data_IF_993532402166
#
_entry.id   IF_993532402166
#
_cell.length_a   1.000
_cell.length_b   1.000
_cell.length_c   1.000
_cell.angle_alpha   90.00
_cell.angle_beta   90.00
_cell.angle_gamma   90.00
#
_symmetry.space_group_name_H-M   'P 1'
#
loop_
_entity.id
_entity.type
_entity.pdbx_description
1 polymer ?
#
# COMPACT_ATOMS: atom_id res chain seq x y z
N UNK A 1 29.42 -20.44 3.40
CA UNK A 1 28.65 -20.45 4.52
C UNK A 1 26.92 -20.56 3.69
N UNK A 2 26.33 -22.13 4.15
CA UNK A 2 24.95 -22.46 3.45
C UNK A 2 24.02 -21.48 4.42
N UNK A 3 23.52 -20.48 3.72
CA UNK A 3 22.31 -19.20 3.88
C UNK A 3 21.20 -20.68 4.37
N UNK A 4 20.52 -20.94 5.16
CA UNK A 4 19.72 -21.42 5.37
C UNK A 4 18.16 -21.26 5.55
N UNK A 5 17.62 -21.70 3.69
CA UNK A 5 16.47 -21.23 3.79
C UNK A 5 15.05 -21.14 3.83
N UNK A 6 14.39 -19.70 5.04
CA UNK A 6 13.34 -19.85 6.07
C UNK A 6 12.40 -20.40 5.05
N UNK A 7 11.40 -21.66 5.25
CA UNK A 7 10.16 -21.90 5.57
C UNK A 7 9.20 -20.90 5.76
N UNK A 8 8.15 -21.09 4.78
CA UNK A 8 7.07 -20.17 4.96
C UNK A 8 6.38 -20.12 6.09
N UNK A 9 6.36 -21.58 7.03
CA UNK A 9 6.25 -21.79 8.38
C UNK A 9 6.92 -21.02 9.10
N UNK A 10 8.27 -20.44 9.06
CA UNK A 10 9.29 -20.12 10.01
C UNK A 10 8.57 -18.71 9.79
N UNK A 11 8.50 -17.93 8.63
CA UNK A 11 8.21 -16.45 8.33
C UNK A 11 6.80 -16.23 9.32
N UNK A 12 5.60 -17.31 8.98
CA UNK A 12 4.83 -16.21 9.21
C UNK A 12 3.95 -16.67 10.27
N UNK A 13 4.39 -17.94 11.21
CA UNK A 13 3.57 -18.31 12.11
C UNK A 13 3.91 -17.60 13.44
N UNK A 14 4.82 -16.61 13.81
CA UNK A 14 4.92 -15.65 14.67
C UNK A 14 3.97 -14.39 14.59
N UNK A 15 4.18 -14.37 13.39
CA UNK A 15 2.85 -12.96 12.97
C UNK A 15 1.61 -13.53 13.07
N UNK A 16 1.18 -14.68 12.79
CA UNK A 16 -0.06 -15.08 13.26
C UNK A 16 -0.20 -15.55 14.52
N UNK A 17 0.57 -16.02 15.88
CA UNK A 17 0.06 -15.71 17.04
C UNK A 17 -0.17 -14.76 17.83
N UNK A 18 0.99 -13.60 17.19
CA UNK A 18 1.12 -12.44 17.64
C UNK A 18 -0.47 -11.65 17.24
N UNK A 19 -1.27 -11.87 15.95
CA UNK A 19 -2.14 -11.46 15.75
C UNK A 19 -3.83 -11.93 16.30
N UNK A 20 -3.13 -13.40 16.51
CA UNK A 20 -4.37 -14.19 17.44
C UNK A 20 -4.31 -13.15 18.90
N UNK A 21 -3.43 -13.50 19.56
CA UNK A 21 -3.25 -12.60 20.66
C UNK A 21 -3.85 -11.56 20.48
N UNK A 22 -3.67 -10.32 19.72
CA UNK A 22 -4.42 -9.41 19.57
C UNK A 22 -6.01 -9.58 19.30
N UNK A 23 -6.16 -10.16 18.32
CA UNK A 23 -7.86 -10.41 18.56
C UNK A 23 -8.24 -10.69 20.21
N UNK A 24 -7.76 -11.60 20.60
CA UNK A 24 -8.00 -11.51 22.00
C UNK A 24 -7.97 -9.89 22.99
N UNK A 25 -6.56 -9.55 22.56
CA UNK A 25 -7.17 -7.88 22.94
C UNK A 25 -7.77 -6.70 22.64
N UNK A 26 -8.72 -7.39 21.63
CA UNK A 26 -9.89 -6.56 21.00
C UNK A 26 -9.80 -5.67 19.39
N UNK A 27 -8.29 -6.30 18.57
CA UNK A 27 -8.17 -6.25 17.32
C UNK A 27 -9.64 -6.49 16.83
N UNK A 28 -9.85 -5.87 15.53
CA UNK A 28 -10.67 -6.03 14.81
C UNK A 28 -10.41 -6.24 13.52
N UNK A 29 -10.10 -7.65 12.86
CA UNK A 29 -9.81 -7.84 11.46
C UNK A 29 -11.00 -7.01 10.55
N UNK A 30 -10.64 -6.74 9.57
CA UNK A 30 -11.39 -6.57 8.65
C UNK A 30 -12.48 -7.92 7.75
N UNK A 31 -13.66 -7.54 7.65
CA UNK A 31 -14.74 -8.57 7.10
C UNK A 31 -14.28 -9.09 6.47
N UNK A 32 -14.04 -10.51 6.00
CA UNK A 32 -14.00 -11.54 4.70
C UNK A 32 -12.23 -10.91 4.79
N UNK A 33 -11.40 -10.83 5.54
CA UNK A 33 -10.42 -11.09 5.57
C UNK A 33 -9.56 -12.59 5.66
N UNK A 34 -8.82 -13.22 5.35
CA UNK A 34 -7.97 -14.51 5.48
C UNK A 34 -6.55 -14.22 6.14
N UNK A 35 -6.47 -13.85 6.98
CA UNK A 35 -5.00 -13.51 7.38
C UNK A 35 -3.81 -15.14 6.83
N UNK A 36 -4.26 -16.17 7.21
CA UNK A 36 -3.52 -17.13 6.62
C UNK A 36 -3.12 -17.10 4.82
N UNK A 37 -4.20 -17.16 4.28
CA UNK A 37 -4.43 -16.29 2.49
C UNK A 37 -3.14 -15.14 2.72
N UNK A 38 -3.47 -14.16 3.36
CA UNK A 38 -2.20 -12.66 2.90
C UNK A 38 -0.87 -13.47 3.40
N UNK A 39 -0.65 -13.84 4.89
CA UNK A 39 0.75 -14.23 4.59
C UNK A 39 1.42 -14.94 3.87
N UNK A 40 0.58 -16.19 3.57
CA UNK A 40 1.28 -16.93 2.08
C UNK A 40 1.60 -16.53 1.33
N UNK A 41 0.78 -15.41 0.80
CA UNK A 41 0.51 -14.47 -0.39
C UNK A 41 2.10 -13.68 -0.53
N UNK A 42 2.27 -12.57 1.13
CA UNK A 42 3.27 -12.25 1.04
C UNK A 42 4.71 -12.88 1.63
N UNK A 43 4.70 -13.82 2.27
CA UNK A 43 5.63 -14.89 1.27
C UNK A 43 6.36 -14.89 0.58
N UNK A 44 5.62 -15.74 -0.57
CA UNK A 44 5.85 -15.59 -1.82
C UNK A 44 6.20 -13.89 -2.23
N UNK A 45 6.18 -12.99 -2.42
CA UNK A 45 5.96 -11.32 -2.66
C UNK A 45 7.54 -11.34 -1.85
N UNK A 46 7.41 -11.39 -0.68
CA UNK A 46 8.97 -11.63 0.07
C UNK A 46 10.10 -12.06 -0.88
N UNK A 47 9.92 -13.31 -1.27
CA UNK A 47 11.02 -14.07 -1.92
C UNK A 47 11.06 -13.55 -2.91
N UNK A 48 10.22 -13.35 -3.74
CA UNK A 48 10.25 -13.22 -5.35
C UNK A 48 10.15 -11.54 -5.49
N UNK A 49 10.80 -10.91 -4.95
CA UNK A 49 10.63 -9.57 -4.97
C UNK A 49 11.49 -9.06 -5.83
N UNK A 50 11.14 -7.80 -6.87
CA UNK A 50 12.49 -7.52 -7.73
C UNK A 50 13.66 -7.23 -7.56
N UNK A 51 14.22 -6.85 -6.25
CA UNK A 51 15.20 -6.76 -5.47
C UNK A 51 15.74 -8.19 -5.17
N UNK A 52 15.53 -8.89 -5.22
CA UNK A 52 15.65 -10.46 -4.54
C UNK A 52 15.02 -10.67 -3.67
N UNK A 53 15.33 -11.94 -2.86
CA UNK A 53 14.68 -12.73 -1.95
C UNK A 53 14.72 -11.95 -0.84
N UNK A 54 14.15 -10.62 -0.43
CA UNK A 54 13.83 -9.84 1.11
C UNK A 54 14.10 -10.87 2.38
N UNK A 55 13.39 -11.51 2.38
CA UNK A 55 13.52 -12.88 3.48
C UNK A 55 15.05 -13.27 3.92
N UNK A 56 16.09 -13.18 3.20
CA UNK A 56 17.71 -13.20 2.89
C UNK A 56 18.02 -12.32 2.90
N UNK A 57 17.96 -11.39 2.78
CA UNK A 57 18.31 -9.85 2.48
C UNK A 57 18.26 -9.07 3.87
N UNK A 58 16.69 -9.32 3.93
CA UNK A 58 16.54 -8.28 4.97
C UNK A 58 16.82 -8.43 6.61
N UNK A 59 16.88 -8.06 7.43
CA UNK A 59 16.41 -8.47 9.11
C UNK A 59 15.40 -8.79 9.23
N UNK A 60 15.34 -9.82 10.22
CA UNK A 60 14.44 -10.77 10.32
C UNK A 60 13.18 -9.79 10.92
N UNK A 61 13.57 -8.85 12.16
CA UNK A 61 12.69 -7.81 12.46
C UNK A 61 11.63 -6.81 11.62
N UNK A 62 12.52 -6.51 10.51
CA UNK A 62 11.81 -5.79 9.61
C UNK A 62 10.83 -6.68 9.04
N UNK A 63 10.88 -8.11 8.48
CA UNK A 63 10.26 -8.54 7.99
C UNK A 63 8.79 -8.61 8.95
N UNK A 64 9.08 -9.08 9.97
CA UNK A 64 8.23 -9.60 11.02
C UNK A 64 7.51 -8.25 11.04
N UNK A 65 7.83 -6.92 10.78
CA UNK A 65 7.06 -5.46 11.37
C UNK A 65 6.51 -5.33 10.01
N UNK A 66 6.95 -5.75 8.87
CA UNK A 66 6.31 -5.39 7.53
C UNK A 66 4.77 -6.07 7.24
N UNK A 67 5.20 -7.51 7.55
CA UNK A 67 3.93 -8.90 7.86
C UNK A 67 2.48 -8.38 9.12
N UNK A 68 3.00 -7.57 9.76
CA UNK A 68 2.31 -7.04 11.42
C UNK A 68 1.31 -6.11 10.36
N UNK A 69 2.18 -5.43 10.16
CA UNK A 69 1.57 -3.98 9.69
C UNK A 69 0.68 -4.58 8.41
N UNK A 70 0.73 -5.65 7.69
CA UNK A 70 -0.10 -5.60 6.25
C UNK A 70 -1.19 -6.46 6.94
N UNK A 71 -1.29 -7.59 7.99
CA UNK A 71 -2.46 -7.80 8.58
C UNK A 71 -3.00 -7.15 9.29
N UNK A 72 -2.67 -6.18 10.03
CA UNK A 72 -3.67 -5.27 10.94
C UNK A 72 -4.23 -4.52 10.16
N UNK A 73 -3.76 -3.64 9.09
CA UNK A 73 -4.47 -2.91 7.73
C UNK A 73 -5.45 -4.06 6.71
N UNK A 74 -5.50 -4.97 7.03
CA UNK A 74 -6.03 -6.36 6.49
C UNK A 74 -5.67 -6.13 4.77
N UNK A 75 -3.86 -5.96 4.35
CA UNK A 75 -4.29 -5.89 2.97
C UNK A 75 -3.09 -7.02 2.68
N UNK A 76 -3.74 -7.41 0.97
CA UNK A 76 -2.91 -8.45 0.84
C UNK A 76 -2.32 -8.16 -0.63
N UNK A 77 -0.92 -8.70 -0.64
CA UNK A 77 -0.22 -8.32 -1.92
C UNK A 77 -0.52 -9.02 -3.35
N UNK A 78 -1.35 -10.61 -3.42
CA UNK A 78 -2.12 -11.16 -4.18
C UNK A 78 -2.91 -10.39 -5.09
N UNK A 79 -3.74 -9.03 -4.07
CA UNK A 79 -4.30 -8.15 -4.70
C UNK A 79 -3.93 -6.40 -4.92
N UNK A 80 -3.18 -6.48 -5.15
CA UNK A 80 -1.79 -5.55 -5.12
C UNK A 80 -2.02 -4.42 -4.66
N UNK A 81 -2.47 -4.90 -3.22
CA UNK A 81 -3.21 -3.51 -2.12
C UNK A 81 -1.68 -2.91 -1.36
N UNK A 82 -0.42 -3.71 -1.28
CA UNK A 82 0.36 -3.67 -0.67
C UNK A 82 1.27 -4.07 -1.08
N UNK A 83 3.16 -2.94 -1.28
CA UNK A 83 3.84 -3.66 -1.89
C UNK A 83 5.37 -3.84 -0.59
N UNK A 84 6.06 -4.72 -0.45
CA UNK A 84 6.95 -4.64 0.54
C UNK A 84 8.72 -4.20 -0.31
N UNK A 85 9.42 -2.96 0.06
CA UNK A 85 9.92 -2.06 -0.17
C UNK A 85 11.15 -2.37 0.11
N UNK A 86 12.13 -2.76 -0.15
CA UNK A 86 13.72 -2.71 0.63
C UNK A 86 14.33 -1.42 0.66
N UNK A 87 14.86 -1.01 2.03
CA UNK A 87 15.95 -0.06 2.73
C UNK A 87 16.85 -0.42 2.93
N UNK A 88 17.78 -0.47 2.16
CA UNK A 88 19.13 -1.25 2.89
C UNK A 88 18.96 -2.52 3.31
N UNK A 89 19.14 -3.03 4.87
CA UNK A 89 18.86 -4.57 5.06
C UNK A 89 17.57 -4.29 5.97
N UNK A 90 16.66 -3.45 5.54
CA UNK A 90 15.29 -3.46 6.26
C UNK A 90 14.50 -3.47 5.41
N UNK A 91 12.98 -4.47 5.25
CA UNK A 91 11.99 -4.48 4.43
C UNK A 91 10.60 -3.28 5.05
N UNK A 92 10.14 -2.37 4.38
CA UNK A 92 8.69 -1.75 4.61
C UNK A 92 7.94 -2.15 3.89
N UNK A 93 6.96 -2.29 4.67
CA UNK A 93 5.43 -2.05 3.84
C UNK A 93 4.68 -1.24 3.52
N UNK A 94 4.45 -0.37 2.10
CA UNK A 94 4.11 0.36 1.49
C UNK A 94 2.84 0.23 0.98
N UNK A 95 1.64 0.56 1.30
CA UNK A 95 0.06 0.75 0.69
C UNK A 95 0.28 1.20 -0.53
N UNK A 96 -0.52 0.48 -1.82
CA UNK A 96 -0.84 0.60 -2.79
C UNK A 96 -2.18 1.68 -2.92
N UNK A 97 -2.80 2.16 -4.06
CA UNK A 97 -3.39 3.18 -3.97
C UNK A 97 -4.86 2.22 -3.89
N UNK A 98 -4.67 1.47 -4.20
CA UNK A 98 -5.80 0.18 -3.76
C UNK A 98 -6.22 -0.53 -2.42
N UNK A 99 -4.87 -0.46 -1.72
CA UNK A 99 -4.51 -0.63 -0.35
C UNK A 99 -5.38 0.55 0.36
N UNK A 100 -4.97 1.87 0.13
CA UNK A 100 -5.29 2.87 0.38
C UNK A 100 -7.21 3.52 0.23
N UNK A 101 -7.53 2.49 -1.11
CA UNK A 101 -9.07 3.22 -1.17
C UNK A 101 -9.79 2.24 -0.32
N UNK A 102 -9.47 0.42 0.34
CA UNK A 102 -9.91 -0.18 0.87
C UNK A 102 -9.95 0.15 1.87
N UNK A 103 -8.85 0.33 2.78
CA UNK A 103 -8.72 1.08 4.36
C UNK A 103 -10.11 2.02 4.20
N UNK A 104 -9.64 3.26 3.48
CA UNK A 104 -10.68 4.18 3.81
C UNK A 104 -11.95 3.67 3.79
N UNK A 105 -12.00 2.85 2.63
CA UNK A 105 -13.90 2.03 2.64
C UNK A 105 -13.86 1.75 3.97
N UNK A 106 -13.16 1.33 4.81
CA UNK A 106 -13.88 0.21 6.07
C UNK A 106 -14.19 1.11 7.26
N UNK A 107 -13.96 2.65 6.71
CA UNK A 107 -14.31 3.64 7.89
C UNK A 107 -15.85 3.93 7.67
N UNK A 108 -16.10 3.79 8.99
CA UNK A 108 -18.02 3.58 8.71
C UNK A 108 -18.59 4.35 8.63
N UNK A 109 -18.41 5.39 7.88
CA UNK A 109 -19.14 6.86 7.05
C UNK A 109 -18.56 6.67 5.66
N UNK A 110 -17.87 6.24 5.02
CA UNK A 110 -17.36 5.91 3.80
C UNK A 110 -18.09 4.90 3.03
N UNK A 111 -19.08 5.57 2.11
CA UNK A 111 -19.68 4.62 0.85
C UNK A 111 -18.99 4.47 -0.34
N UNK A 112 -18.15 5.52 -1.01
CA UNK A 112 -17.46 5.39 -2.23
C UNK A 112 -16.57 6.02 -2.47
N UNK A 113 -15.08 5.62 -3.01
CA UNK A 113 -14.27 6.48 -3.81
C UNK A 113 -13.75 6.14 -5.10
N UNK A 114 -14.13 7.64 -5.68
CA UNK A 114 -14.10 7.69 -7.08
C UNK A 114 -12.77 9.17 -7.54
N UNK A 115 -11.57 8.19 -7.92
CA UNK A 115 -10.87 9.30 -8.78
C UNK A 115 -10.51 9.32 -10.00
N UNK A 116 -10.03 10.86 -10.52
CA UNK A 116 -10.42 10.89 -12.19
C UNK A 116 -8.74 11.65 -12.35
N UNK A 117 -8.31 11.85 -13.69
CA UNK A 117 -7.51 12.16 -14.52
C UNK A 117 -7.98 13.50 -14.84
N UNK A 118 -7.66 14.64 -15.01
CA UNK A 118 -8.13 16.06 -15.67
C UNK A 118 -6.68 15.95 -16.63
N UNK A 119 -7.52 15.69 -17.80
CA UNK A 119 -6.19 16.03 -19.40
C UNK A 119 -6.29 17.56 -19.72
N UNK A 120 -4.92 17.95 -20.58
CA UNK A 120 -5.45 19.05 -21.52
C UNK A 120 -6.47 18.72 -22.48
N UNK A 121 -7.36 19.66 -22.58
CA UNK A 121 -8.94 19.39 -23.34
C UNK A 121 -10.12 18.89 -22.86
N UNK A 122 -10.20 19.01 -21.53
CA UNK A 122 -11.29 18.53 -20.70
C UNK A 122 -11.63 19.45 -20.55
N UNK A 123 -13.17 20.01 -19.93
CA UNK A 123 -13.93 20.94 -19.26
C UNK A 123 -14.21 20.42 -17.97
N UNK A 124 -13.34 21.19 -17.03
CA UNK A 124 -14.17 20.83 -15.55
C UNK A 124 -14.63 22.05 -14.99
N UNK A 125 -15.68 21.95 -14.00
CA UNK A 125 -16.18 23.20 -13.66
C UNK A 125 -16.34 22.95 -11.90
N UNK A 126 -15.62 23.93 -11.14
CA UNK A 126 -15.44 23.37 -9.98
C UNK A 126 -16.04 24.63 -8.81
N UNK A 127 -16.98 24.72 -8.18
CA UNK A 127 -17.60 25.60 -7.00
C UNK A 127 -16.68 25.54 -6.38
N UNK A 128 -17.19 26.71 -5.05
CA UNK A 128 -17.07 27.31 -3.67
C UNK A 128 -18.37 26.71 -3.00
N UNK A 129 -18.65 25.61 -2.45
CA UNK A 129 -20.32 25.75 -1.76
C UNK A 129 -19.48 25.68 -0.29
N UNK A 130 -20.14 26.35 0.87
CA UNK A 130 -19.62 26.99 2.41
C UNK A 130 -18.19 26.59 2.82
N UNK A 131 -17.88 27.19 1.92
CA UNK A 131 -16.02 27.13 2.04
C UNK A 131 -15.15 25.61 1.34
N UNK A 132 -16.05 24.71 0.80
CA UNK A 132 -15.65 23.47 0.22
C UNK A 132 -15.20 23.59 -1.57
N UNK A 133 -15.20 22.52 -1.90
CA UNK A 133 -14.94 22.85 -3.36
C UNK A 133 -15.86 21.78 -3.65
N UNK A 134 -16.68 21.82 -4.67
CA UNK A 134 -17.60 21.18 -5.37
C UNK A 134 -17.38 20.63 -6.55
N UNK A 135 -16.91 19.49 -7.62
CA UNK A 135 -17.13 19.33 -8.70
C UNK A 135 -18.23 18.74 -9.34
N UNK A 136 -18.77 20.31 -10.09
CA UNK A 136 -20.17 20.33 -10.95
C UNK A 136 -20.31 19.54 -11.74
N UNK A 137 -19.15 19.70 -12.79
CA UNK A 137 -18.91 18.83 -13.96
C UNK A 137 -17.62 18.66 -14.02
N UNK A 138 -17.48 17.53 -15.07
CA UNK A 138 -16.60 17.12 -15.45
C UNK A 138 -16.80 16.44 -17.12
N UNK A 139 -16.55 17.24 -18.23
CA UNK A 139 -16.68 16.42 -19.35
C UNK A 139 -15.31 16.10 -19.90
N UNK A 140 -15.09 14.86 -20.26
CA UNK A 140 -14.03 14.20 -20.72
C UNK A 140 -14.28 13.76 -22.37
N UNK A 141 -13.55 13.59 -23.53
CA UNK A 141 -13.53 12.86 -24.28
C UNK A 141 -12.29 11.59 -24.50
N UNK A 142 -12.37 10.15 -24.44
CA UNK A 142 -11.15 9.61 -24.23
C UNK A 142 -10.29 9.62 -25.11
N UNK A 143 -10.32 10.27 -26.15
CA UNK A 143 -8.74 10.89 -26.68
C UNK A 143 -8.24 11.93 -25.92
N UNK A 144 -8.75 12.58 -25.14
CA UNK A 144 -8.01 13.25 -24.38
C UNK A 144 -6.76 12.52 -23.21
N UNK A 145 -7.26 11.02 -22.90
CA UNK A 145 -6.33 10.13 -22.37
C UNK A 145 -4.83 10.50 -23.56
N UNK A 146 -4.72 10.66 -24.56
CA UNK A 146 -3.44 10.85 -25.28
C UNK A 146 -3.09 12.04 -25.02
N UNK A 147 -3.61 13.24 -24.39
CA UNK A 147 -2.78 14.66 -24.04
C UNK A 147 -1.94 14.60 -23.13
N UNK A 148 -0.98 15.60 -22.51
CA UNK A 148 -0.88 16.20 -21.25
C UNK A 148 -1.88 15.94 -20.18
N UNK A 149 -1.64 15.41 -18.94
CA UNK A 149 -2.34 15.46 -17.74
C UNK A 149 -2.22 17.17 -17.40
N UNK A 150 -3.67 17.50 -16.78
CA UNK A 150 -3.26 19.02 -16.54
C UNK A 150 -3.71 18.91 -14.87
N UNK A 151 -4.22 18.06 -14.28
CA UNK A 151 -4.79 17.21 -12.63
C UNK A 151 -4.93 16.42 -12.56
N UNK A 152 -5.66 15.77 -11.17
CA UNK A 152 -6.31 14.88 -10.93
C UNK A 152 -7.27 14.97 -9.99
N UNK A 153 -7.90 14.87 -9.62
CA UNK A 153 -9.21 14.82 -8.22
C UNK A 153 -9.71 13.74 -7.96
N UNK A 154 -10.15 13.61 -6.67
CA UNK A 154 -10.74 12.19 -5.88
C UNK A 154 -12.10 12.87 -4.75
N UNK A 155 -12.75 12.14 -5.35
CA UNK A 155 -14.49 12.15 -4.25
C UNK A 155 -14.44 10.87 -3.47
N UNK A 156 -14.31 11.60 -1.92
CA UNK A 156 -14.93 10.42 -1.18
C UNK A 156 -16.38 10.81 -0.71
N UNK A 157 -17.23 9.78 -1.26
CA UNK A 157 -18.71 10.00 -0.78
C UNK A 157 -19.24 8.78 0.56
N UNK A 158 -19.56 10.20 1.00
CA UNK A 158 -20.22 9.07 2.79
C UNK A 158 -21.73 8.72 2.47
N UNK A 159 -21.62 8.06 3.39
CA UNK A 159 -23.08 6.89 3.65
C UNK A 159 -24.62 8.01 3.29
N UNK A 160 -24.32 9.25 3.62
CA UNK A 160 -25.40 9.93 3.83
C UNK A 160 -25.47 10.63 2.54
N UNK A 161 -24.43 11.00 1.53
CA UNK A 161 -24.39 11.14 0.41
C UNK A 161 -23.29 12.82 0.31
N UNK A 162 -22.92 13.06 1.37
CA UNK A 162 -22.29 13.98 1.37
C UNK A 162 -20.76 13.55 0.48
N UNK A 163 -20.62 14.38 0.02
CA UNK A 163 -19.15 14.41 -1.23
C UNK A 163 -18.00 15.38 -0.98
N UNK A 164 -16.40 15.18 -0.63
CA UNK A 164 -15.52 15.72 -0.19
C UNK A 164 -14.71 15.30 -1.44
N UNK A 165 -14.46 16.89 -2.39
CA UNK A 165 -13.74 16.72 -3.80
C UNK A 165 -12.04 17.17 -3.07
N UNK A 166 -11.39 16.24 -3.01
CA UNK A 166 -10.03 16.89 -3.03
C UNK A 166 -9.29 16.71 -4.64
N UNK A 167 -8.81 18.06 -5.38
CA UNK A 167 -8.37 18.09 -6.39
C UNK A 167 -6.66 18.81 -6.33
N UNK A 168 -6.12 18.35 -7.25
CA UNK A 168 -4.89 19.04 -7.46
C UNK A 168 -4.67 18.89 -9.17
N UNK A 169 -3.79 20.24 -9.12
CA UNK A 169 -2.91 20.35 -10.29
C UNK A 169 -2.06 19.82 -10.59
N UNK A 170 -1.24 19.23 -12.13
CA UNK A 170 -0.55 19.42 -12.35
C UNK A 170 1.05 19.37 -11.55
N UNK A 171 0.78 20.64 -11.50
CA UNK A 171 2.28 21.37 -11.08
C UNK A 171 2.17 20.89 -9.08
N UNK A 172 1.02 20.41 -8.49
CA UNK A 172 0.94 19.90 -7.55
C UNK A 172 1.52 18.45 -7.31
N UNK A 173 1.01 17.79 -8.01
CA UNK A 173 1.62 16.70 -8.07
C UNK A 173 2.77 16.32 -8.45
N UNK A 174 3.44 17.03 -9.48
CA UNK A 174 4.87 17.14 -9.96
C UNK A 174 5.74 17.27 -8.93
N UNK A 175 5.18 18.41 -8.16
CA UNK A 175 6.06 18.61 -6.58
C UNK A 175 5.81 17.81 -5.90
N UNK A 176 5.36 16.69 -5.52
CA UNK A 176 5.14 15.22 -4.83
C UNK A 176 6.23 14.31 -5.54
N UNK A 177 6.25 14.65 -6.67
CA UNK A 177 6.61 13.47 -7.44
C UNK A 177 8.22 13.80 -7.56
N UNK A 178 8.64 15.39 -7.53
CA UNK A 178 9.83 15.87 -7.23
C UNK A 178 10.76 15.01 -6.15
N UNK A 179 10.17 14.58 -4.75
CA UNK A 179 10.51 14.34 -3.61
C UNK A 179 10.68 12.85 -3.82
N UNK A 180 10.36 11.68 -4.95
CA UNK A 180 10.73 10.69 -5.23
C UNK A 180 11.79 10.41 -5.48
N UNK A 181 12.80 9.51 -5.24
CA UNK A 181 13.94 9.20 -5.41
C UNK A 181 13.99 8.54 -7.01
N UNK A 182 13.00 7.85 -7.58
CA UNK A 182 13.51 7.64 -8.32
C UNK A 182 12.00 7.89 -9.23
N UNK A 183 12.15 8.23 -10.59
CA UNK A 183 10.75 8.71 -11.42
C UNK A 183 10.33 7.71 -12.54
N UNK A 184 11.18 6.78 -12.69
CA UNK A 184 10.84 5.91 -13.90
C UNK A 184 8.92 5.37 -13.83
N UNK A 185 8.16 5.21 -13.03
CA UNK A 185 7.37 4.58 -12.62
C UNK A 185 6.04 6.10 -12.68
N UNK A 186 6.95 7.23 -12.43
CA UNK A 186 5.96 8.15 -12.56
C UNK A 186 5.78 8.91 -14.36
N UNK A 187 6.99 8.42 -15.39
CA UNK A 187 7.18 8.49 -16.83
C UNK A 187 6.43 7.69 -17.52
N UNK A 188 6.28 6.34 -16.75
CA UNK A 188 5.88 5.15 -17.83
C UNK A 188 4.16 4.88 -17.84
N UNK A 189 3.72 5.56 -16.40
CA UNK A 189 2.25 5.26 -15.55
C UNK A 189 1.61 6.74 -14.71
N UNK A 190 1.77 7.98 -15.72
CA UNK A 190 1.60 9.19 -15.10
C UNK A 190 0.68 9.74 -14.56
N UNK A 191 -0.41 8.55 -15.29
CA UNK A 191 -2.19 8.82 -15.00
C UNK A 191 -2.45 8.18 -13.93
N UNK A 192 -1.94 6.97 -14.05
CA UNK A 192 -2.27 6.14 -12.67
C UNK A 192 -1.46 6.59 -11.03
N UNK A 193 -0.11 6.72 -11.74
CA UNK A 193 0.65 7.92 -10.36
C UNK A 193 0.28 9.03 -9.78
N UNK A 194 -1.05 9.88 -11.08
CA UNK A 194 -1.84 11.35 -10.48
C UNK A 194 -3.21 10.74 -9.66
N UNK A 195 -3.69 9.85 -10.31
CA UNK A 195 -4.55 9.12 -8.87
C UNK A 195 -4.21 8.92 -7.80
N UNK A 196 -3.17 8.07 -7.28
CA UNK A 196 -3.04 7.61 -6.13
C UNK A 196 -2.16 8.68 -5.78
N UNK A 197 -1.72 9.75 -6.35
CA UNK A 197 -1.31 10.38 -5.51
C UNK A 197 -2.10 11.71 -4.85
N UNK A 198 -3.70 12.13 -5.92
CA UNK A 198 -4.33 12.92 -5.76
C UNK A 198 -5.38 11.34 -4.03
N UNK A 199 -5.70 10.57 -4.19
CA UNK A 199 -6.26 9.51 -3.63
C UNK A 199 -5.75 9.52 -2.05
N UNK A 200 -3.79 9.64 -1.94
CA UNK A 200 -3.56 9.63 -0.77
C UNK A 200 -3.83 10.81 0.14
N UNK A 201 -4.18 12.19 -0.76
CA UNK A 201 -4.39 13.19 -0.34
C UNK A 201 -5.36 13.18 0.15
N UNK A 202 -6.18 12.39 -0.34
CA UNK A 202 -7.69 12.76 0.11
C UNK A 202 -7.82 11.55 1.33
N UNK A 203 -7.54 10.59 1.69
CA UNK A 203 -7.42 9.71 2.39
C UNK A 203 -6.65 9.71 3.43
N UNK A 204 -5.23 11.13 3.40
CA UNK A 204 -4.88 11.58 5.37
C UNK A 204 -6.02 12.17 5.61
N UNK A 205 -6.61 12.87 5.35
CA UNK A 205 -8.05 13.81 6.28
C UNK A 205 -8.87 13.11 6.84
N UNK A 206 -9.92 11.86 6.02
CA UNK A 206 -10.16 10.61 6.50
C UNK A 206 -9.75 9.81 7.50
N UNK A 207 -8.67 9.27 7.58
CA UNK A 207 -8.03 8.28 8.67
C UNK A 207 -7.56 9.35 9.52
N UNK A 208 -6.94 10.59 9.53
CA UNK A 208 -6.09 11.22 10.56
C UNK A 208 -7.60 12.03 11.45
N UNK A 209 -9.05 12.28 10.76
CA UNK A 209 -9.82 12.50 11.55
C UNK A 209 -11.16 11.53 11.90
N UNK A 210 -10.69 10.19 11.88
CA UNK A 210 -11.67 8.93 12.58
C UNK A 210 -11.76 8.65 13.62
N UNK A 211 -12.29 8.43 14.50
CA UNK A 211 -12.48 7.79 15.75
C UNK A 211 -11.76 7.45 16.17
N UNK A 212 -11.52 7.35 17.69
CA UNK A 212 -10.67 6.58 18.32
C UNK A 212 -10.04 4.81 18.22
N UNK A 213 -10.55 4.43 16.66
CA UNK A 213 -9.80 2.90 16.57
C UNK A 213 -8.19 3.40 15.87
N UNK A 214 -7.50 3.87 17.02
CA UNK A 214 -6.00 4.56 16.76
C UNK A 214 -4.80 3.49 16.90
N UNK A 215 -5.81 2.12 16.52
CA UNK A 215 -4.27 0.68 16.07
C UNK A 215 -4.03 0.98 14.66
N UNK A 216 -5.23 1.31 13.67
CA UNK A 216 -5.40 1.21 12.27
C UNK A 216 -4.53 2.65 11.51
N UNK A 217 -5.12 4.55 12.52
CA UNK A 217 -4.24 5.16 11.88
C UNK A 217 -2.52 5.63 11.66
N UNK A 218 -1.71 5.00 13.09
CA UNK A 218 -0.52 4.74 12.91
C UNK A 218 -0.31 4.24 11.56
N UNK A 219 -0.46 2.89 11.47
CA UNK A 219 -0.08 1.52 10.24
C UNK A 219 -0.24 2.39 9.23
N UNK A 220 -1.72 2.76 9.33
CA UNK A 220 -1.87 3.30 7.76
C UNK A 220 -0.91 4.97 7.31
N UNK A 221 -0.86 5.74 8.42
CA UNK A 221 0.14 6.58 8.35
C UNK A 221 1.41 6.00 7.85
N UNK A 222 1.78 5.05 8.23
CA UNK A 222 3.17 4.74 8.39
C UNK A 222 3.36 3.94 6.99
N UNK A 223 2.45 3.60 5.87
CA UNK A 223 2.33 2.88 5.02
C UNK A 223 1.48 3.59 3.45
N UNK A 224 1.17 4.81 4.25
CA UNK A 224 0.92 5.55 3.39
C UNK A 224 2.33 6.09 2.54
N UNK A 225 2.51 6.54 1.55
CA UNK A 225 3.69 7.09 0.81
C UNK A 225 3.48 8.50 1.29
N UNK A 226 4.59 9.01 2.26
CA UNK A 226 4.81 10.56 2.49
C UNK A 226 5.58 11.02 1.63
N UNK A 227 4.44 11.04 0.90
CA UNK A 227 4.73 11.99 -0.72
C UNK A 227 4.73 13.65 -0.66
N UNK A 228 4.16 13.71 0.65
CA UNK A 228 3.92 15.18 0.50
C UNK A 228 4.18 15.39 2.81
N UNK A 229 5.47 16.05 2.83
CA UNK A 229 5.41 16.36 3.75
C UNK A 229 5.98 17.86 3.55
N UNK A 230 5.49 19.12 3.88
CA UNK A 230 5.86 20.27 3.53
C UNK A 230 6.38 21.15 4.38
N UNK A 231 6.74 20.54 5.67
CA UNK A 231 7.07 21.24 6.80
C UNK A 231 7.78 19.93 8.12
N UNK A 232 8.01 19.12 7.13
CA UNK A 232 9.06 18.10 8.75
C UNK A 232 9.97 18.81 8.41
N UNK A 233 11.25 19.54 8.68
CA UNK A 233 12.78 19.30 9.13
C UNK A 233 12.60 18.02 9.39
N UNK A 234 13.96 17.42 8.52
CA UNK A 234 14.38 16.00 9.08
C UNK A 234 15.10 16.22 10.25
N UNK A 235 14.57 16.40 11.29
CA UNK A 235 15.11 15.80 12.18
C UNK A 235 15.81 14.32 12.17
N UNK A 236 17.18 13.88 12.42
CA UNK A 236 17.96 12.66 12.35
C UNK A 236 17.12 12.34 13.10
N UNK A 237 16.63 10.96 12.96
CA UNK A 237 15.55 10.62 13.59
C UNK A 237 16.32 9.55 14.36
N UNK A 238 15.43 10.08 15.85
CA UNK A 238 15.41 9.37 17.09
C UNK A 238 14.99 8.14 16.42
N UNK A 239 14.87 6.95 17.00
CA UNK A 239 14.55 5.88 16.04
C UNK A 239 13.66 5.82 16.70
N UNK A 240 12.37 5.89 15.60
CA UNK A 240 10.52 6.25 15.61
C UNK A 240 10.58 4.41 16.16
N UNK A 241 10.65 4.03 17.79
CA UNK A 241 9.97 2.91 18.09
C UNK A 241 8.60 2.71 17.36
N UNK A 242 8.55 1.84 16.36
CA UNK A 242 7.00 1.35 16.39
C UNK A 242 7.07 0.76 17.18
N UNK A 243 5.37 0.73 17.73
CA UNK A 243 4.67 -0.18 18.57
C UNK A 243 4.86 -1.57 18.41
N UNK A 244 5.26 -2.31 17.70
CA UNK A 244 5.89 -3.43 17.23
C UNK A 244 7.66 -3.79 18.14
N UNK A 245 8.41 -2.84 18.05
CA UNK A 245 9.84 -2.86 18.82
C UNK A 245 9.54 -3.04 20.47
N UNK A 246 9.28 -1.67 21.08
CA UNK A 246 8.66 -1.95 22.08
C UNK A 246 8.10 -2.59 22.80
N UNK A 247 7.23 -4.01 21.78
CA UNK A 247 6.88 -5.54 22.33
C UNK A 247 7.81 -6.33 21.94
N UNK A 248 8.34 -6.34 20.67
CA UNK A 248 9.56 -7.49 20.61
C UNK A 248 10.94 -6.91 21.81
N UNK A 249 11.24 -6.01 22.36
CA UNK A 249 12.21 -5.80 23.23
C UNK A 249 11.65 -6.16 24.26
N UNK A 250 10.34 -6.42 25.10
CA UNK A 250 10.11 -7.37 26.31
C UNK A 250 9.94 -8.91 26.04
N UNK A 251 9.57 -9.02 24.47
CA UNK A 251 9.55 -10.47 24.46
C UNK A 251 11.23 -11.39 24.08
N UNK A 252 12.27 -10.50 23.94
CA UNK A 252 13.19 -10.87 23.62
C UNK A 252 14.69 -11.03 24.59
N UNK A 253 14.38 -10.21 25.55
CA UNK A 253 14.79 -9.97 26.85
C UNK A 253 16.14 -9.09 26.65
N UNK A 254 16.50 -8.60 25.52
CA UNK A 254 17.48 -7.85 25.25
C UNK A 254 17.80 -6.36 25.49
N UNK A 255 18.61 -5.99 26.37
CA UNK A 255 18.89 -4.54 27.12
C UNK A 255 20.60 -4.40 25.77
N UNK A 256 19.92 -3.55 25.00
CA UNK A 256 21.31 -2.45 24.10
C UNK A 256 22.04 -1.60 25.22
N UNK A 257 23.18 -2.13 25.04
CA UNK A 257 24.23 -0.73 26.06
C UNK A 257 24.78 -0.21 24.97
N UNK A 258 25.29 1.21 25.17
CA UNK A 258 25.27 2.23 24.06
C UNK A 258 27.33 2.07 23.98
N UNK A 259 27.70 2.38 23.10
CA UNK A 259 28.87 3.48 22.74
C UNK A 259 28.73 3.15 21.06
N UNK A 260 29.38 4.51 20.82
CA UNK A 260 29.67 5.18 19.56
C UNK A 260 29.90 4.71 18.28
N UNK A 261 29.77 4.95 17.34
CA UNK A 261 30.64 4.57 16.19
C UNK A 261 30.18 6.08 15.30
N UNK A 262 31.64 6.35 14.87
CA UNK A 262 31.90 7.15 14.00
C UNK A 262 31.20 6.91 12.65
N UNK A 263 31.14 8.35 12.06
CA UNK A 263 31.15 8.79 10.66
C UNK A 263 31.90 7.85 9.34
N UNK A 264 31.18 7.56 8.46
CA UNK A 264 31.31 6.70 7.26
C UNK A 264 30.03 7.41 6.17
N UNK A 265 30.57 8.25 5.13
CA UNK A 265 29.80 8.52 4.09
C UNK A 265 29.88 7.37 3.32
N UNK A 266 28.30 7.07 2.64
CA UNK A 266 28.62 6.08 1.59
C UNK A 266 27.81 6.67 0.72
N UNK A 267 28.31 6.20 -0.68
CA UNK A 267 28.22 7.06 -2.06
C UNK A 267 26.73 5.52 -2.74
N UNK A 268 26.64 6.62 -3.92
CA UNK A 268 25.65 5.91 -4.68
C UNK A 268 25.36 4.06 -5.26
N UNK A 269 24.40 3.47 -5.35
CA UNK A 269 23.64 3.42 -6.57
C UNK A 269 22.82 1.96 -7.02
N UNK A 270 22.15 2.16 -7.55
CA UNK A 270 21.17 1.07 -8.71
C UNK A 270 20.22 0.77 -7.49
N UNK A 271 18.97 1.61 -8.33
CA UNK A 271 18.10 0.88 -9.78
C UNK A 271 16.98 -0.40 -8.89
N UNK A 272 15.74 0.46 -9.62
CA UNK A 272 14.42 -0.56 -9.58
C UNK A 272 14.21 -0.58 -10.45
N UNK A 273 14.31 -1.43 -11.63
CA UNK A 273 13.13 -1.72 -12.21
C UNK A 273 11.41 -2.61 -12.08
N UNK A 274 10.27 -1.57 -11.91
CA UNK A 274 8.86 -2.02 -11.97
C UNK A 274 8.41 -2.44 -13.49
N UNK A 275 8.73 -4.12 -13.74
CA UNK A 275 8.37 -4.56 -14.98
C UNK A 275 7.00 -4.81 -14.70
N UNK A 276 5.98 -3.98 -15.58
CA UNK A 276 4.77 -4.25 -16.03
C UNK A 276 4.00 -5.62 -16.46
N UNK A 277 3.57 -6.13 -16.14
CA UNK A 277 2.83 -7.19 -16.84
C UNK A 277 2.05 -7.07 -17.65
N UNK A 278 2.35 -7.75 -18.99
CA UNK A 278 1.54 -7.64 -20.02
C UNK A 278 0.31 -8.64 -20.09
N UNK A 279 -1.04 -8.30 -20.00
CA UNK A 279 -2.52 -8.44 -20.04
C UNK A 279 -2.88 -9.50 -21.43
N UNK A 280 -1.95 -9.36 -22.09
CA UNK A 280 -2.52 -10.38 -23.17
C UNK A 280 -2.57 -11.89 -23.47
N UNK A 281 -1.83 -12.68 -22.59
CA UNK A 281 -1.73 -14.24 -22.86
C UNK A 281 -2.42 -14.83 -21.68
N UNK A 282 -3.50 -14.63 -21.05
CA UNK A 282 -3.55 -15.87 -20.59
C UNK A 282 -5.29 -16.12 -21.22
N UNK A 283 -5.19 -17.57 -22.06
CA UNK A 283 -5.85 -18.55 -22.65
C UNK A 283 -6.46 -19.01 -21.23
N UNK A 284 -7.99 -19.20 -21.20
CA UNK A 284 -8.75 -19.44 -19.57
C UNK A 284 -8.71 -20.78 -20.34
N UNK A 285 -8.23 -21.71 -19.46
CA UNK A 285 -9.12 -23.33 -19.74
C UNK A 285 -9.92 -22.84 -18.76
N UNK A 286 -11.58 -23.41 -18.84
CA UNK A 286 -12.44 -23.68 -17.63
C UNK A 286 -12.55 -25.06 -17.50
N UNK A 287 -11.99 -25.36 -15.91
CA UNK A 287 -13.01 -26.73 -15.89
C UNK A 287 -14.15 -26.90 -15.27
N UNK A 288 -14.81 -27.27 -15.54
CA UNK A 288 -16.14 -27.98 -15.26
C UNK A 288 -16.44 -29.38 -14.26
N UNK A 289 -16.63 -28.45 -13.33
CA UNK A 289 -17.02 -29.24 -11.74
C UNK A 289 -18.50 -29.63 -11.65
N UNK A 290 -18.56 -30.89 -11.03
CA UNK A 290 -20.06 -31.72 -11.11
C UNK A 290 -20.22 -30.87 -9.53
N UNK A 291 -21.48 -30.50 -9.63
CA UNK A 291 -22.29 -29.49 -8.79
C UNK A 291 -22.49 -30.98 -7.47
N UNK A 292 -22.49 -31.85 -7.77
CA UNK A 292 -23.42 -32.86 -6.45
C UNK A 292 -22.10 -33.66 -5.66
N UNK A 293 -21.24 -33.35 -6.47
CA UNK A 293 -20.01 -34.70 -5.97
C UNK A 293 -18.53 -33.79 -5.98
N UNK A 294 -18.50 -32.74 -6.22
CA UNK A 294 -17.47 -32.22 -5.75
C UNK A 294 -15.98 -32.64 -7.28
N UNK A 295 -16.05 -33.73 -7.44
CA UNK A 295 -14.80 -33.92 -8.36
C UNK A 295 -14.62 -33.06 -9.60
N UNK A 296 -13.48 -32.74 -10.21
CA UNK A 296 -13.19 -32.62 -11.45
C UNK A 296 -13.12 -33.51 -12.64
N UNK A 297 -14.20 -33.26 -13.49
CA UNK A 297 -14.08 -33.77 -14.36
C UNK A 297 -12.83 -33.73 -15.50
N UNK A 298 -12.11 -34.62 -16.09
CA UNK A 298 -10.95 -34.23 -16.99
C UNK A 298 -11.76 -34.69 -18.49
N UNK A 299 -11.78 -33.36 -19.45
CA UNK A 299 -12.42 -33.90 -20.47
C UNK A 299 -11.12 -35.38 -21.78
N UNK A 300 -11.89 -35.90 -22.09
CA UNK A 300 -11.06 -36.89 -22.86
C UNK A 300 -10.51 -36.11 -24.07
N UNK A 301 -9.13 -35.74 -24.53
CA UNK A 301 -8.50 -35.58 -25.52
C UNK A 301 -9.32 -36.28 -26.66
N UNK A 302 -9.88 -35.26 -28.08
CA UNK A 302 -10.04 -35.63 -28.97
C UNK A 302 -8.34 -36.15 -30.21
N UNK A 303 -8.35 -37.47 -30.34
CA UNK A 303 -7.51 -37.55 -32.06
C UNK A 303 -6.68 -36.26 -32.78
#
# INVERSE_FOLDING_TARGET
MTTTELTQKQVTSNVANRIEAMKGEGLLIAPNYSVSNALSSAYYALKNSASGNLLQQCSQDSVYNALLDMVTQGLSPAKKQCYFIKYGSEVQLRMSYFGTMKTVKQLQDVKDIIAEVIYEGDEVEIKNENGRKVLVNHKTEWQNADNPIAGAYCIIERVDGEKFLTIMTKKQIDKSWSKAKTKNVQIDFPDQMAMRTVINRAAKFFVNTSDDSDLFAGAINNTIAEEYDNDRQIKEAEPVQSAGQDILDKMTGKTVAEEPAEDATISEAETVEEAGVDISKMETTEQVIDAETGEILDEEEPF
#
